data_IF_452467306165
#
_entry.id   IF_452467306165
#
_cell.length_a   1.000
_cell.length_b   1.000
_cell.length_c   1.000
_cell.angle_alpha   90.00
_cell.angle_beta   90.00
_cell.angle_gamma   90.00
#
_symmetry.space_group_name_H-M   'P 1'
#
loop_
_entity.id
_entity.type
_entity.pdbx_description
1 polymer ?
#
# COMPACT_ATOMS: atom_id res chain seq x y z
N UNK A 1 11.91 6.09 10.42
CA UNK A 1 9.94 5.47 10.22
C UNK A 1 9.74 4.67 11.35
N UNK A 2 9.28 4.18 11.65
CA UNK A 2 8.69 2.86 12.90
C UNK A 2 8.59 1.72 12.39
N UNK A 3 8.73 0.99 13.24
CA UNK A 3 8.07 -0.82 12.37
C UNK A 3 6.64 -0.67 11.91
N UNK A 4 6.21 0.15 12.48
CA UNK A 4 4.62 -0.09 12.23
C UNK A 4 4.32 0.25 11.31
N UNK A 5 4.92 1.94 10.75
CA UNK A 5 4.88 2.29 9.48
C UNK A 5 5.58 1.61 8.35
N UNK A 6 6.26 1.28 8.71
CA UNK A 6 7.30 0.15 7.72
C UNK A 6 6.40 -0.63 7.13
N UNK A 7 5.68 -1.49 8.02
CA UNK A 7 4.60 -2.20 8.26
C UNK A 7 3.26 -1.93 6.98
N UNK A 8 3.38 -0.80 7.38
CA UNK A 8 2.00 0.11 6.91
C UNK A 8 2.17 0.09 5.20
N UNK A 9 3.66 1.01 4.79
CA UNK A 9 3.78 0.97 3.33
C UNK A 9 3.75 -0.17 2.98
N UNK A 10 4.58 -0.82 3.36
CA UNK A 10 4.71 -2.46 2.46
C UNK A 10 3.47 -3.32 2.34
N UNK A 11 2.49 -3.37 3.44
CA UNK A 11 1.05 -3.87 3.52
C UNK A 11 0.36 -2.92 2.25
N UNK A 12 0.58 -1.87 2.57
CA UNK A 12 -0.28 -1.23 1.53
C UNK A 12 -0.01 -1.34 -0.09
N UNK A 13 1.17 -1.60 -0.48
CA UNK A 13 1.58 -1.50 -1.73
C UNK A 13 1.16 -3.15 -1.93
N UNK A 14 1.60 -4.22 -1.18
CA UNK A 14 1.01 -5.55 -1.35
C UNK A 14 -0.65 -6.11 -1.20
N UNK A 15 -1.03 -5.05 -0.88
CA UNK A 15 -2.92 -5.37 -0.75
C UNK A 15 -3.50 -4.88 -2.17
N UNK A 16 -2.52 -3.94 -2.56
CA UNK A 16 -3.00 -3.10 -4.22
C UNK A 16 -2.52 -4.32 -5.06
N UNK A 17 -1.42 -4.85 -5.32
CA UNK A 17 -0.68 -5.91 -5.83
C UNK A 17 -1.56 -7.29 -5.56
N UNK A 18 -2.28 -6.96 -4.08
CA UNK A 18 -3.20 -8.66 -3.83
C UNK A 18 -4.60 -8.58 -4.86
N UNK A 19 -4.15 -9.34 -5.95
CA UNK A 19 -5.41 -9.87 -7.12
C UNK A 19 -5.93 -11.13 -7.08
N UNK A 20 -4.53 -12.27 -7.06
CA UNK A 20 -4.91 -13.71 -7.01
C UNK A 20 -3.76 -13.76 -6.00
N UNK A 21 -2.44 -13.74 -6.61
CA UNK A 21 -1.44 -13.82 -5.80
C UNK A 21 -0.49 -12.79 -6.04
N UNK A 22 0.83 -12.68 -5.71
CA UNK A 22 1.99 -12.38 -6.21
C UNK A 22 2.55 -12.97 -7.30
N UNK A 23 2.68 -12.28 -8.39
CA UNK A 23 3.70 -12.60 -9.41
C UNK A 23 5.38 -12.61 -8.62
N UNK A 24 6.01 -12.89 -9.47
CA UNK A 24 7.56 -13.16 -9.38
C UNK A 24 8.04 -10.99 -9.18
N UNK A 25 7.54 -10.13 -10.29
CA UNK A 25 7.73 -8.61 -10.24
C UNK A 25 7.07 -8.26 -8.90
N UNK A 26 6.18 -8.64 -8.95
CA UNK A 26 5.84 -7.70 -7.29
C UNK A 26 6.49 -7.77 -6.03
N UNK A 27 6.87 -9.71 -5.92
CA UNK A 27 8.07 -10.00 -5.22
C UNK A 27 9.40 -8.54 -4.90
N UNK A 28 9.67 -8.92 -6.21
CA UNK A 28 11.01 -7.78 -6.28
C UNK A 28 10.36 -6.38 -5.67
N UNK A 29 9.27 -6.25 -6.12
CA UNK A 29 8.92 -4.61 -5.67
C UNK A 29 8.78 -4.42 -4.05
N UNK A 30 8.08 -5.13 -3.95
CA UNK A 30 8.24 -5.61 -1.97
C UNK A 30 9.44 -5.81 -1.71
N UNK A 31 10.07 -6.89 -2.08
CA UNK A 31 11.66 -6.91 -1.55
C UNK A 31 12.59 -6.03 -1.56
N UNK A 32 12.28 -4.79 -2.91
CA UNK A 32 13.07 -4.01 -3.11
C UNK A 32 12.85 -2.78 -1.91
N UNK A 33 11.95 -2.50 -1.73
CA UNK A 33 11.04 -1.50 -0.78
C UNK A 33 11.38 -2.14 0.78
N UNK A 34 11.31 -3.17 1.02
CA UNK A 34 11.84 -3.55 2.16
C UNK A 34 13.73 -3.14 2.42
N UNK A 35 14.73 -3.83 1.41
CA UNK A 35 15.47 -3.17 1.70
C UNK A 35 16.00 -1.74 1.79
N UNK A 36 14.89 -1.17 0.88
CA UNK A 36 15.33 0.32 1.24
C UNK A 36 15.00 1.01 2.72
N UNK A 37 14.35 0.43 2.85
CA UNK A 37 13.32 0.45 4.60
C UNK A 37 14.25 -0.02 5.79
N UNK A 38 14.89 -0.81 5.10
CA UNK A 38 15.57 -1.94 6.55
C UNK A 38 14.28 -2.85 6.77
N UNK A 39 14.04 -3.29 6.36
CA UNK A 39 12.16 -3.85 6.74
C UNK A 39 12.11 -5.34 6.76
N UNK A 40 12.65 -5.98 5.87
CA UNK A 40 12.83 -7.24 6.35
C UNK A 40 11.68 -8.39 6.87
N UNK A 41 11.95 -8.23 7.80
CA UNK A 41 11.41 -8.69 8.95
C UNK A 41 9.92 -7.93 8.66
N UNK A 42 9.53 -7.08 8.46
CA UNK A 42 8.21 -6.31 8.32
C UNK A 42 7.73 -6.97 6.93
N UNK A 43 8.37 -7.33 6.11
CA UNK A 43 7.70 -7.64 4.96
C UNK A 43 7.48 -9.17 5.40
N UNK A 44 8.12 -10.21 5.78
CA UNK A 44 7.63 -11.23 5.74
C UNK A 44 6.82 -11.60 6.96
N UNK A 45 6.59 -10.61 7.80
CA UNK A 45 4.95 -10.53 8.43
C UNK A 45 3.93 -9.66 7.27
N UNK A 46 3.94 -9.29 6.60
CA UNK A 46 3.19 -8.41 5.84
C UNK A 46 2.77 -9.77 4.49
N UNK A 47 3.34 -10.58 4.30
CA UNK A 47 3.46 -11.81 3.75
C UNK A 47 2.71 -12.92 4.51
N UNK A 48 2.90 -13.08 5.26
CA UNK A 48 1.94 -13.65 6.36
C UNK A 48 0.84 -13.30 6.72
N UNK A 49 1.01 -12.23 7.29
CA UNK A 49 -0.52 -11.64 7.13
C UNK A 49 -1.36 -11.89 6.24
N UNK A 50 -1.34 -11.44 4.75
CA UNK A 50 -1.89 -11.23 3.74
C UNK A 50 -2.55 -12.92 3.25
N UNK A 51 -1.48 -14.21 3.56
CA UNK A 51 -1.73 -15.83 3.22
C UNK A 51 -1.80 -16.01 4.10
N UNK A 52 -2.41 -15.66 5.74
CA UNK A 52 -3.46 -15.83 6.88
C UNK A 52 -5.01 -16.08 6.05
N UNK A 53 -5.02 -15.01 5.56
CA UNK A 53 -6.46 -14.85 5.32
C UNK A 53 -6.97 -14.27 4.09
N UNK A 54 -6.79 -14.34 2.98
CA UNK A 54 -6.73 -13.73 1.72
C UNK A 54 -8.39 -13.31 1.27
N UNK A 55 -9.29 -13.88 1.71
CA UNK A 55 -10.53 -13.16 1.67
C UNK A 55 -11.00 -12.21 2.65
N UNK A 56 -10.12 -11.93 3.91
CA UNK A 56 -10.45 -11.01 4.44
C UNK A 56 -9.03 -9.65 4.67
N UNK A 57 -8.39 -10.48 4.04
CA UNK A 57 -6.85 -9.53 4.16
C UNK A 57 -6.87 -7.77 3.38
N UNK A 58 -8.06 -7.56 2.70
CA UNK A 58 -7.94 -6.51 2.49
C UNK A 58 -8.98 -5.46 3.12
N UNK A 59 -10.05 -6.42 3.91
CA UNK A 59 -10.43 -5.52 5.16
C UNK A 59 -9.55 -5.67 6.63
N UNK A 60 -8.65 -6.11 6.98
CA UNK A 60 -7.76 -6.06 7.39
C UNK A 60 -6.61 -5.35 7.42
N UNK A 61 -6.10 -5.56 6.19
CA UNK A 61 -5.13 -4.14 6.05
C UNK A 61 -5.68 -2.38 6.27
N UNK A 62 -7.25 -2.92 5.83
CA UNK A 62 -7.56 -1.39 6.14
C UNK A 62 -7.85 -1.30 7.65
N UNK A 63 -7.99 -1.79 8.28
CA UNK A 63 -7.96 -1.40 9.69
C UNK A 63 -6.42 -1.75 10.46
N UNK A 64 -5.53 -2.50 9.95
CA UNK A 64 -4.16 -2.03 10.72
C UNK A 64 -3.95 -0.46 9.75
N UNK A 65 -3.87 -0.39 8.82
CA UNK A 65 -3.53 1.05 8.52
C UNK A 65 -4.14 2.45 8.98
N UNK A 66 -5.43 1.71 9.26
CA UNK A 66 -5.78 2.96 10.14
C UNK A 66 -5.28 3.67 11.02
N UNK A 67 -5.09 2.04 12.04
CA UNK A 67 -4.26 2.73 13.56
C UNK A 67 -2.73 2.67 13.05
N UNK A 68 -2.27 1.95 12.47
CA UNK A 68 -0.32 2.06 11.79
C UNK A 68 -0.26 4.03 11.33
N UNK A 69 -1.23 4.14 11.47
CA UNK A 69 -0.72 5.28 10.29
C UNK A 69 -1.79 7.03 11.26
N UNK A 70 -2.72 6.56 12.67
CA UNK A 70 -2.88 7.37 13.25
C UNK A 70 -2.23 8.68 13.03
N UNK A 71 -1.39 8.38 13.74
CA UNK A 71 -0.33 9.77 14.21
C UNK A 71 0.84 10.45 12.60
N UNK A 72 0.14 9.66 11.70
CA UNK A 72 0.70 10.12 10.59
C UNK A 72 -0.28 11.45 9.94
N UNK A 73 0.69 12.31 9.16
CA UNK A 73 0.25 13.71 8.88
C UNK A 73 -0.34 13.41 7.88
N UNK A 74 -1.85 14.11 6.90
CA UNK A 74 -2.16 14.29 6.11
C UNK A 74 -1.58 14.45 4.78
N UNK A 75 -0.27 15.17 4.43
CA UNK A 75 0.52 14.97 3.88
C UNK A 75 1.17 13.74 3.80
N UNK A 76 1.78 13.39 4.38
CA UNK A 76 2.58 12.39 4.60
C UNK A 76 1.48 10.93 3.75
N UNK A 77 0.43 11.07 4.30
CA UNK A 77 -0.52 9.89 3.76
C UNK A 77 -0.79 9.88 2.43
N UNK A 78 -1.04 11.50 2.13
CA UNK A 78 -0.88 11.19 0.36
C UNK A 78 0.50 11.12 -0.25
N UNK A 79 1.42 11.21 0.57
CA UNK A 79 2.32 10.66 -0.22
C UNK A 79 2.67 9.46 -0.67
N UNK A 80 2.12 8.69 0.92
CA UNK A 80 2.57 7.11 0.69
C UNK A 80 1.43 6.42 -0.50
N UNK A 81 0.54 7.23 -1.02
CA UNK A 81 -0.65 6.93 -1.71
C UNK A 81 0.10 7.50 -3.05
N UNK A 82 0.53 8.27 -3.19
CA UNK A 82 0.89 8.39 -4.39
C UNK A 82 2.58 7.67 -4.97
N UNK A 83 3.16 7.46 -3.99
CA UNK A 83 4.09 6.29 -3.81
C UNK A 83 3.35 5.10 -4.61
N UNK A 84 2.87 4.59 -3.59
CA UNK A 84 2.35 3.38 -4.55
C UNK A 84 1.38 2.94 -6.34
N UNK A 85 0.71 4.67 -6.23
CA UNK A 85 0.45 4.48 -7.48
C UNK A 85 1.52 4.62 -8.53
N UNK A 86 2.21 5.61 -7.63
CA UNK A 86 3.89 5.60 -9.20
C UNK A 86 4.52 4.49 -9.18
N UNK A 87 4.74 3.08 -7.95
CA UNK A 87 5.07 1.95 -8.30
C UNK A 87 3.71 0.94 -9.33
N UNK A 88 2.69 1.22 -8.96
CA UNK A 88 1.70 0.46 -10.02
C UNK A 88 1.74 0.84 -11.32
N UNK A 89 1.85 1.85 -11.55
CA UNK A 89 2.25 2.52 -12.68
C UNK A 89 3.22 1.61 -13.86
N UNK A 90 4.43 1.46 -12.98
CA UNK A 90 5.73 1.04 -13.95
C UNK A 90 5.15 0.31 -14.71
N UNK A 91 4.15 -0.93 -14.69
CA UNK A 91 3.41 -1.43 -15.57
C UNK A 91 2.95 -0.64 -17.00
N UNK A 92 3.30 0.38 -16.72
CA UNK A 92 2.47 1.24 -17.99
C UNK A 92 0.81 1.00 -17.91
N UNK A 93 0.56 0.87 -17.10
CA UNK A 93 -1.42 0.93 -16.66
C UNK A 93 -1.67 0.67 -15.28
N UNK A 94 -3.01 1.20 -14.67
CA UNK A 94 -3.38 0.90 -13.58
C UNK A 94 -4.82 0.33 -13.89
N UNK A 95 -5.10 -1.10 -13.07
CA UNK A 95 -6.29 -1.69 -13.45
C UNK A 95 -7.62 -0.45 -12.63
N UNK A 96 -8.83 -0.70 -12.69
CA UNK A 96 -10.03 0.17 -12.07
C UNK A 96 -9.67 -0.17 -10.70
N UNK A 97 -9.92 -2.09 -10.62
CA UNK A 97 -9.50 -2.43 -9.34
C UNK A 97 -8.65 -1.97 -8.52
N UNK A 98 -7.62 -1.19 -8.67
CA UNK A 98 -6.17 -1.06 -8.04
C UNK A 98 -6.70 0.58 -8.10
N UNK A 99 -6.77 1.40 -8.61
CA UNK A 99 -7.45 2.60 -8.86
C UNK A 99 -8.24 2.91 -7.56
N UNK A 100 -9.84 2.21 -7.23
CA UNK A 100 -10.62 2.22 -6.67
C UNK A 100 -10.36 1.88 -5.16
N UNK A 101 -8.88 0.26 -5.62
CA UNK A 101 -8.66 0.08 -3.80
C UNK A 101 -8.39 1.30 -3.24
N UNK A 102 -7.33 1.76 -3.91
CA UNK A 102 -6.40 3.00 -3.92
C UNK A 102 -7.35 4.07 -3.27
N UNK A 103 -8.43 4.37 -4.10
CA UNK A 103 -9.54 6.11 -3.64
C UNK A 103 -9.94 5.69 -2.23
N UNK A 104 -10.60 4.21 -2.43
CA UNK A 104 -11.32 3.76 -1.13
C UNK A 104 -9.99 3.95 0.03
N UNK A 105 -8.54 3.62 0.41
CA UNK A 105 -7.93 3.99 1.63
C UNK A 105 -7.56 5.72 1.50
N UNK A 106 -7.58 6.10 0.66
CA UNK A 106 -7.72 7.61 0.50
C UNK A 106 -8.80 8.01 1.59
N UNK A 107 -10.00 7.83 0.79
CA UNK A 107 -11.54 7.73 1.62
C UNK A 107 -11.64 7.70 3.07
N UNK A 108 -10.81 6.84 3.35
CA UNK A 108 -10.66 6.00 5.08
C UNK A 108 -9.76 6.64 5.84
N UNK A 109 -9.33 7.42 4.75
CA UNK A 109 -7.74 8.59 5.91
C UNK A 109 -8.17 9.98 5.47
N UNK A 110 -9.37 10.21 5.17
CA UNK A 110 -9.91 11.60 4.94
C UNK A 110 -9.25 12.10 3.73
N UNK A 111 -8.08 11.89 2.84
CA UNK A 111 -6.98 12.49 2.06
C UNK A 111 -7.23 12.37 0.15
N UNK A 112 -8.65 11.61 0.24
CA UNK A 112 -9.37 11.02 -1.35
C UNK A 112 -9.29 12.14 -2.04
N UNK A 113 -9.59 13.96 -2.00
CA UNK A 113 -9.42 14.82 -2.89
C UNK A 113 -8.00 15.08 -3.30
N UNK A 114 -6.89 15.08 -2.32
CA UNK A 114 -5.96 16.09 -2.30
C UNK A 114 -5.15 14.96 -3.14
N UNK A 115 -5.21 13.35 -2.74
CA UNK A 115 -4.47 12.51 -3.87
C UNK A 115 -5.11 12.51 -5.55
N UNK A 116 -6.66 12.47 -5.29
CA UNK A 116 -6.69 12.42 -6.80
C UNK A 116 -6.15 13.60 -7.46
N UNK A 117 -6.03 14.99 -7.16
CA UNK A 117 -5.59 16.16 -7.42
C UNK A 117 -3.91 15.85 -7.72
N UNK A 118 -3.40 15.13 -7.14
CA UNK A 118 -1.88 14.73 -7.17
C UNK A 118 -1.68 13.77 -9.00
N UNK A 119 -2.49 12.46 -8.68
CA UNK A 119 -2.62 11.69 -9.18
C UNK A 119 -2.96 12.24 -10.90
N UNK A 120 -3.64 13.31 -10.74
CA UNK A 120 -4.70 13.39 -12.36
C UNK A 120 -3.26 14.73 -12.72
N UNK A 121 -2.46 15.34 -12.24
CA UNK A 121 -1.58 16.02 -12.71
C UNK A 121 -0.09 16.18 -13.39
N UNK A 122 -0.93 14.45 -14.20
CA UNK A 122 0.61 13.75 -14.63
C UNK A 122 0.06 14.35 -16.15
#
# INVERSE_FOLDING_TARGET
MNSSEKKALILLKAIIFLHHDFTDEEKKVLAQKADTLDAHEELNWVMNFVQEDTYTAYERTRAFLKNALDHVETLQKVAYLCEVWSATNQKGFITEMEAMSMIKLARDWGVESEFIKQVRKK
#
